data_IF_528936668369
#
_entry.id   IF_528936668369
#
_cell.length_a   1.000
_cell.length_b   1.000
_cell.length_c   1.000
_cell.angle_alpha   90.00
_cell.angle_beta   90.00
_cell.angle_gamma   90.00
#
_symmetry.space_group_name_H-M   'P 1'
#
loop_
_entity.id
_entity.type
_entity.pdbx_description
1 polymer ?
#
# COMPACT_ATOMS: atom_id res chain seq x y z
N UNK A 1 21.59 9.66 -12.76
CA UNK A 1 20.27 9.03 -12.25
C UNK A 1 18.73 9.80 -12.67
N UNK A 2 18.03 9.03 -13.23
CA UNK A 2 16.86 9.96 -13.47
C UNK A 2 15.93 10.55 -11.80
N UNK A 3 15.91 11.64 -12.37
CA UNK A 3 15.34 12.15 -10.45
C UNK A 3 13.81 11.40 -10.46
N UNK A 4 13.21 11.34 -11.76
CA UNK A 4 11.80 10.60 -11.65
C UNK A 4 11.78 9.07 -11.11
N UNK A 5 12.96 8.52 -11.87
CA UNK A 5 12.99 7.04 -10.56
C UNK A 5 13.66 7.04 -9.72
N UNK A 6 13.86 7.86 -9.64
CA UNK A 6 14.67 8.17 -7.89
C UNK A 6 13.31 8.54 -6.99
N UNK A 7 12.55 9.30 -7.37
CA UNK A 7 11.25 9.47 -6.71
C UNK A 7 10.03 7.72 -6.59
N UNK A 8 10.00 7.78 -7.56
CA UNK A 8 9.21 6.32 -8.44
C UNK A 8 9.33 5.22 -7.63
N UNK A 9 10.73 4.87 -7.69
CA UNK A 9 11.47 3.60 -6.91
C UNK A 9 11.87 4.12 -5.39
N UNK A 10 12.84 4.83 -5.70
CA UNK A 10 13.52 5.22 -4.18
C UNK A 10 13.20 5.36 -3.16
N UNK A 11 11.87 6.16 -2.96
CA UNK A 11 11.39 7.05 -2.15
C UNK A 11 10.51 5.87 -1.28
N UNK A 12 9.27 4.88 -1.52
CA UNK A 12 9.29 3.58 -1.10
C UNK A 12 10.11 2.80 -0.42
N UNK A 13 11.31 2.52 -1.32
CA UNK A 13 12.59 1.60 -0.86
C UNK A 13 12.74 2.56 0.30
N UNK A 14 13.17 3.75 0.43
CA UNK A 14 13.75 4.61 1.40
C UNK A 14 12.99 4.36 2.55
N UNK A 15 11.84 4.13 2.81
CA UNK A 15 10.66 3.63 4.01
C UNK A 15 10.75 2.27 3.92
N UNK A 16 10.72 1.67 3.50
CA UNK A 16 11.15 0.14 3.66
C UNK A 16 12.63 -0.15 4.17
N UNK A 17 13.71 0.45 3.89
CA UNK A 17 15.02 0.40 4.23
C UNK A 17 14.74 1.33 5.96
N UNK A 18 13.90 2.49 5.99
CA UNK A 18 13.94 3.08 7.73
C UNK A 18 12.97 2.07 8.68
N UNK A 19 11.77 1.56 7.98
CA UNK A 19 11.03 0.85 8.82
C UNK A 19 11.99 -0.72 9.24
N UNK A 20 11.87 -1.03 8.45
CA UNK A 20 13.53 -2.31 8.87
C UNK A 20 14.15 -2.12 9.51
N UNK A 21 15.05 -0.62 9.68
CA UNK A 21 16.31 -0.60 9.87
C UNK A 21 15.33 0.21 11.81
N UNK A 22 14.32 0.48 11.99
CA UNK A 22 13.65 1.08 13.26
C UNK A 22 13.21 -0.35 14.09
N UNK A 23 13.31 -1.05 13.60
CA UNK A 23 13.16 -2.81 14.43
C UNK A 23 13.92 -2.79 14.96
N UNK A 24 14.08 -3.36 16.26
CA UNK A 24 15.64 -4.15 17.30
C UNK A 24 15.85 -5.36 17.13
N UNK A 25 14.94 -5.93 17.03
CA UNK A 25 15.85 -7.41 16.27
C UNK A 25 15.09 -7.32 14.90
N UNK A 26 16.31 -7.03 13.72
CA UNK A 26 16.41 -6.69 12.28
C UNK A 26 16.05 -8.10 11.81
N UNK A 27 14.65 -7.82 11.17
CA UNK A 27 14.24 -9.13 10.35
C UNK A 27 15.05 -9.80 9.40
N UNK A 28 14.89 -11.00 9.03
CA UNK A 28 15.93 -11.64 8.25
C UNK A 28 15.69 -11.26 6.79
N UNK A 29 16.75 -10.80 6.18
CA UNK A 29 16.69 -9.72 4.56
C UNK A 29 16.18 -10.53 3.66
N UNK A 30 16.19 -11.80 3.56
CA UNK A 30 15.25 -12.81 2.67
C UNK A 30 13.53 -12.71 3.02
N UNK A 31 13.31 -12.68 4.21
CA UNK A 31 11.84 -12.39 4.60
C UNK A 31 11.36 -11.10 3.99
N UNK A 32 11.99 -10.19 4.26
CA UNK A 32 12.35 -8.73 4.36
C UNK A 32 11.68 -8.93 2.56
N UNK A 33 12.40 -9.43 1.52
CA UNK A 33 12.39 -9.13 -0.03
C UNK A 33 11.65 -10.43 -0.15
N UNK A 34 10.93 -11.35 0.05
CA UNK A 34 9.90 -12.19 -0.14
C UNK A 34 8.70 -11.33 0.01
N UNK A 35 8.42 -10.46 1.22
CA UNK A 35 7.07 -10.07 1.50
C UNK A 35 7.06 -8.48 0.81
N UNK A 36 8.24 -8.05 0.30
CA UNK A 36 7.99 -6.88 -0.87
C UNK A 36 7.37 -7.51 -2.17
N UNK A 37 7.92 -8.29 -2.40
CA UNK A 37 7.45 -9.55 -3.95
C UNK A 37 6.47 -9.90 -3.66
N UNK A 38 5.70 -10.40 -2.44
CA UNK A 38 4.24 -10.61 -2.68
C UNK A 38 3.35 -9.11 -2.20
N UNK A 39 4.16 -8.13 -2.02
CA UNK A 39 3.25 -6.91 -2.52
C UNK A 39 3.06 -6.59 -3.32
N UNK A 40 4.86 -6.51 -4.61
CA UNK A 40 4.72 -6.03 -6.05
C UNK A 40 3.43 -6.93 -6.41
N UNK A 41 3.08 -8.40 -6.30
CA UNK A 41 2.80 -9.43 -7.04
C UNK A 41 0.85 -9.74 -6.86
N UNK A 42 0.63 -8.98 -5.90
CA UNK A 42 -0.71 -8.81 -5.61
C UNK A 42 -1.43 -7.40 -6.07
N UNK A 43 -0.51 -6.51 -6.41
CA UNK A 43 -1.27 -5.63 -8.05
C UNK A 43 -1.48 -6.47 -9.11
N UNK A 44 -1.27 -7.23 -9.27
CA UNK A 44 -1.94 -7.94 -10.54
C UNK A 44 -3.95 -8.66 -10.33
N UNK A 45 -3.97 -9.22 -9.23
CA UNK A 45 -5.45 -9.38 -8.75
C UNK A 45 -5.76 -7.94 -8.26
N UNK A 46 -5.26 -7.23 -7.68
CA UNK A 46 -6.12 -5.36 -7.59
C UNK A 46 -5.98 -5.31 -9.18
N UNK A 47 -5.59 -4.38 -9.70
CA UNK A 47 -5.86 -4.22 -11.01
C UNK A 47 -6.63 -5.10 -11.80
N UNK A 48 -6.98 -6.46 -11.49
CA UNK A 48 -8.24 -6.83 -12.45
C UNK A 48 -9.40 -6.82 -11.58
N UNK A 49 -9.42 -6.28 -10.50
CA UNK A 49 -10.70 -5.89 -9.34
C UNK A 49 -10.70 -4.18 -9.42
N UNK A 50 -9.77 -3.21 -10.35
CA UNK A 50 -10.31 -2.29 -10.37
C UNK A 50 -10.06 -1.74 -11.86
N UNK A 51 -10.49 -2.59 -12.65
CA UNK A 51 -10.97 -2.45 -14.02
C UNK A 51 -12.58 -2.65 -13.98
N UNK A 52 -12.97 -2.79 -12.82
CA UNK A 52 -14.51 -3.40 -12.75
C UNK A 52 -14.63 -1.83 -12.11
N UNK A 53 -13.79 -1.44 -11.67
CA UNK A 53 -14.68 0.31 -11.02
C UNK A 53 -14.20 0.82 -12.19
N UNK A 54 -13.22 1.04 -12.95
CA UNK A 54 -12.98 2.06 -14.05
C UNK A 54 -13.86 1.79 -15.22
N UNK A 55 -14.47 0.86 -15.63
CA UNK A 55 -15.30 0.14 -16.42
C UNK A 55 -16.61 0.92 -15.64
N UNK A 56 -17.06 1.33 -14.64
CA UNK A 56 -18.02 1.36 -14.13
C UNK A 56 -18.14 2.80 -13.90
N UNK A 57 -17.26 3.50 -13.80
CA UNK A 57 -16.82 4.77 -13.46
C UNK A 57 -17.26 5.24 -15.28
N UNK A 58 -16.96 4.78 -16.24
CA UNK A 58 -16.49 5.65 -17.33
C UNK A 58 -18.20 5.44 -17.83
N UNK A 59 -18.86 4.36 -17.08
CA UNK A 59 -20.34 4.13 -17.41
C UNK A 59 -21.12 5.20 -16.85
N UNK A 60 -20.76 5.62 -15.58
CA UNK A 60 -22.09 5.83 -14.56
C UNK A 60 -21.44 7.37 -14.32
N UNK A 61 -20.32 7.84 -15.30
CA UNK A 61 -20.17 9.33 -14.95
C UNK A 61 -19.88 9.61 -13.39
N UNK A 62 -19.69 8.62 -12.53
CA UNK A 62 -19.26 9.43 -11.23
C UNK A 62 -17.75 8.56 -10.57
N UNK A 63 -17.30 9.12 -9.85
CA UNK A 63 -15.91 9.60 -9.68
C UNK A 63 -15.62 8.12 -8.42
N UNK A 64 -15.47 7.08 -8.89
CA UNK A 64 -15.42 5.61 -8.07
C UNK A 64 -14.10 5.41 -7.66
N UNK A 65 -13.25 6.23 -7.58
CA UNK A 65 -11.99 5.88 -7.10
C UNK A 65 -11.28 5.39 -5.74
N UNK A 66 -12.54 6.20 -4.81
CA UNK A 66 -12.65 5.30 -3.68
C UNK A 66 -12.80 3.98 -3.34
N UNK A 67 -13.52 3.01 -4.59
CA UNK A 67 -13.61 1.93 -4.05
C UNK A 67 -12.29 1.27 -4.24
N UNK A 68 -10.97 1.85 -4.55
CA UNK A 68 -10.04 1.15 -4.42
C UNK A 68 -9.42 0.28 -3.52
N UNK A 69 -9.91 1.32 -2.19
CA UNK A 69 -9.59 0.89 -1.01
C UNK A 69 -10.07 -0.35 -0.39
N UNK A 70 -11.15 -0.87 -1.10
CA UNK A 70 -11.94 -1.99 -0.94
C UNK A 70 -11.50 -3.25 -1.75
N UNK A 71 -10.59 -3.03 -2.71
CA UNK A 71 -10.24 -3.80 -3.26
C UNK A 71 -8.37 -4.16 -2.93
N UNK A 72 -8.47 -3.10 -2.27
CA UNK A 72 -6.58 -3.53 -2.49
C UNK A 72 -5.98 -3.60 -1.00
N UNK A 73 -6.81 -3.03 0.06
CA UNK A 73 -6.36 -3.18 1.28
C UNK A 73 -6.77 -4.68 1.78
N UNK A 74 -7.80 -4.96 1.66
CA UNK A 74 -8.03 -6.89 1.82
C UNK A 74 -7.12 -7.31 1.01
N UNK A 75 -6.62 -7.41 0.04
CA UNK A 75 -5.71 -7.89 -0.69
C UNK A 75 -4.64 -7.78 -0.28
N UNK A 76 -4.20 -7.13 0.69
CA UNK A 76 -2.78 -6.50 1.33
C UNK A 76 -3.11 -7.19 2.74
N UNK A 77 -3.89 -7.20 3.74
CA UNK A 77 -4.56 -7.82 4.50
C UNK A 77 -4.34 -9.80 4.22
N UNK A 78 -5.05 -9.94 3.25
CA UNK A 78 -4.80 -11.52 2.75
C UNK A 78 -3.91 -12.01 2.93
N UNK A 79 -2.86 -11.36 2.36
CA UNK A 79 -1.22 -11.56 1.58
C UNK A 79 -0.55 -11.23 2.88
N UNK A 80 -0.76 -10.05 3.74
CA UNK A 80 -0.24 -10.49 5.14
C UNK A 80 -0.66 -12.05 6.17
N UNK A 81 -2.05 -12.23 5.99
CA UNK A 81 -2.33 -13.30 6.92
C UNK A 81 -1.37 -14.48 6.40
N UNK A 82 -1.73 -14.90 4.78
CA UNK A 82 -1.10 -15.69 4.21
C UNK A 82 -0.03 -16.43 4.08
N UNK A 83 0.94 -15.38 4.04
CA UNK A 83 2.16 -15.55 3.92
C UNK A 83 3.17 -15.10 4.94
N UNK A 84 2.65 -14.27 5.82
CA UNK A 84 3.47 -13.67 6.89
C UNK A 84 3.35 -14.10 8.38
N UNK A 85 2.16 -14.72 8.87
CA UNK A 85 1.49 -14.64 10.06
C UNK A 85 1.73 -15.52 10.44
N UNK A 86 2.01 -17.01 9.71
CA UNK A 86 2.25 -17.96 10.48
C UNK A 86 3.57 -18.62 10.04
N UNK A 87 4.89 -17.61 10.09
CA UNK A 87 6.24 -17.71 9.66
C UNK A 87 6.61 -17.66 11.31
N UNK A 88 8.18 -18.33 11.05
CA UNK A 88 8.78 -18.19 12.61
C UNK A 88 9.47 -16.96 12.50
N UNK A 89 9.70 -16.24 11.69
CA UNK A 89 10.07 -14.54 11.86
C UNK A 89 8.81 -13.38 11.89
N UNK A 90 7.89 -14.33 12.30
CA UNK A 90 6.49 -13.27 13.04
C UNK A 90 6.72 -13.87 14.63
N UNK A 91 7.95 -13.21 15.70
CA UNK A 91 7.98 -13.47 16.54
C UNK A 91 8.01 -12.40 17.96
N UNK A 92 7.81 -11.22 17.09
CA UNK A 92 7.32 -9.64 18.12
C UNK A 92 6.57 -9.26 17.31
N UNK A 93 5.82 -7.82 17.85
CA UNK A 93 4.53 -7.20 17.38
C UNK A 93 4.92 -6.46 16.21
N UNK A 94 6.33 -5.46 16.55
CA UNK A 94 6.94 -4.58 15.56
C UNK A 94 7.30 -5.41 14.26
N UNK A 95 7.65 -6.80 14.40
CA UNK A 95 7.39 -7.36 12.98
C UNK A 95 5.94 -7.69 12.28
N UNK A 96 4.99 -7.26 12.84
CA UNK A 96 3.42 -7.04 12.27
C UNK A 96 3.74 -5.57 11.66
N UNK A 97 4.44 -4.45 12.33
CA UNK A 97 4.69 -3.39 11.52
C UNK A 97 5.18 -3.54 10.57
N UNK A 98 6.29 -3.94 10.30
CA UNK A 98 7.51 -4.05 9.09
C UNK A 98 6.67 -5.16 8.11
N UNK A 99 6.46 -6.21 8.59
CA UNK A 99 6.00 -6.81 7.54
C UNK A 99 4.90 -6.49 6.71
N UNK A 100 3.55 -5.74 7.87
CA UNK A 100 2.47 -5.19 7.24
C UNK A 100 3.12 -3.70 5.87
N UNK A 101 3.68 -2.94 6.61
CA UNK A 101 4.71 -1.39 5.71
C UNK A 101 4.93 -2.13 4.70
N UNK A 102 5.96 -3.19 4.55
CA UNK A 102 6.71 -3.99 3.55
C UNK A 102 5.63 -4.16 2.43
N UNK A 103 4.76 -4.80 2.33
CA UNK A 103 4.09 -5.30 1.49
C UNK A 103 3.22 -4.22 0.93
N UNK A 104 2.79 -3.34 2.38
CA UNK A 104 2.44 -1.90 1.82
C UNK A 104 3.09 -1.27 0.31
N UNK A 105 4.27 -0.86 0.84
CA UNK A 105 5.25 -0.47 0.04
C UNK A 105 5.66 -1.03 -1.46
N UNK A 106 5.60 -2.47 -1.25
CA UNK A 106 5.82 -3.40 -2.30
C UNK A 106 4.85 -3.14 -3.60
N UNK A 107 3.54 -3.15 -3.15
CA UNK A 107 2.31 -2.79 -4.22
C UNK A 107 2.70 -1.45 -4.61
N UNK A 108 2.75 -0.46 -3.66
CA UNK A 108 2.71 0.77 -3.96
C UNK A 108 4.12 1.20 -4.96
N UNK A 109 4.71 0.45 -5.08
CA UNK A 109 6.25 0.63 -5.79
C UNK A 109 5.54 0.12 -7.24
N UNK A 110 5.06 -0.87 -7.40
CA UNK A 110 4.51 -1.30 -8.78
C UNK A 110 3.59 -0.22 -9.47
N UNK A 111 2.70 -0.08 -8.23
CA UNK A 111 1.53 0.93 -8.62
C UNK A 111 2.07 2.26 -9.04
N UNK A 112 3.07 3.10 -8.44
CA UNK A 112 3.88 3.81 -8.80
C UNK A 112 4.47 3.85 -10.54
N UNK A 113 5.11 3.13 -10.21
CA UNK A 113 5.74 2.62 -11.83
C UNK A 113 4.53 2.95 -12.75
N UNK A 114 3.51 2.34 -12.31
CA UNK A 114 2.45 2.31 -13.75
C UNK A 114 1.63 3.64 -13.60
N UNK A 115 1.49 4.46 -12.37
CA UNK A 115 1.06 5.86 -12.91
C UNK A 115 1.68 6.55 -13.44
N UNK A 116 3.45 6.75 -13.10
CA UNK A 116 4.54 7.51 -13.26
C UNK A 116 4.76 7.27 -15.08
N UNK A 117 4.87 5.87 -15.23
CA UNK A 117 5.25 5.55 -16.76
C UNK A 117 4.45 5.37 -17.71
N UNK A 118 3.21 4.49 -17.00
CA UNK A 118 2.08 4.27 -17.86
C UNK A 118 0.95 4.79 -18.30
N UNK A 119 0.51 5.26 -17.00
CA UNK A 119 -0.97 6.08 -17.65
C UNK A 119 -0.21 7.42 -17.50
N UNK A 120 0.23 8.49 -17.46
CA UNK A 120 0.85 9.85 -17.37
C UNK A 120 2.05 9.80 -17.84
N UNK A 121 2.43 9.34 -19.10
CA UNK A 121 4.34 9.32 -19.18
C UNK A 121 4.64 11.26 -19.35
N UNK A 122 3.60 11.44 -20.24
CA UNK A 122 3.85 12.86 -20.49
C UNK A 122 3.98 14.04 -19.34
N UNK A 123 3.72 13.74 -17.89
CA UNK A 123 3.49 14.21 -17.01
C UNK A 123 4.56 13.59 -16.07
N UNK A 124 5.10 12.80 -16.03
CA UNK A 124 6.11 11.62 -15.50
C UNK A 124 6.28 12.19 -13.89
N UNK A 125 7.26 13.23 -14.27
CA UNK A 125 8.12 14.07 -13.54
C UNK A 125 7.01 14.53 -12.12
N UNK A 126 5.90 15.24 -12.61
CA UNK A 126 4.90 15.86 -11.71
C UNK A 126 3.93 14.73 -10.76
N UNK A 127 4.17 14.13 -11.93
CA UNK A 127 3.36 12.84 -11.02
C UNK A 127 4.00 11.80 -10.15
N UNK A 128 5.08 11.50 -9.98
CA UNK A 128 6.15 11.31 -9.06
C UNK A 128 6.11 11.90 -8.07
N UNK A 129 6.81 13.84 -8.08
CA UNK A 129 6.87 14.10 -6.96
C UNK A 129 5.53 14.12 -5.52
N UNK A 130 3.85 14.24 -6.65
CA UNK A 130 2.88 14.20 -6.22
C UNK A 130 2.16 12.91 -5.71
N UNK A 131 2.54 11.62 -5.94
CA UNK A 131 2.74 10.42 -5.21
C UNK A 131 4.11 10.26 -4.55
N UNK A 132 5.19 10.44 -4.35
CA UNK A 132 6.08 10.33 -3.37
C UNK A 132 5.70 11.23 -2.16
N UNK A 133 4.79 12.63 -2.16
CA UNK A 133 4.66 12.95 -0.91
C UNK A 133 3.32 12.89 -0.53
N UNK A 134 2.43 12.07 -1.23
CA UNK A 134 1.06 11.58 -0.76
C UNK A 134 0.76 10.58 -0.99
N UNK A 135 0.57 9.72 -2.32
CA UNK A 135 0.38 8.21 -2.23
C UNK A 135 1.21 6.89 -1.62
N UNK A 136 2.96 7.14 -1.81
CA UNK A 136 3.53 6.68 -1.24
C UNK A 136 3.37 6.63 0.46
N UNK A 137 3.26 7.83 1.40
CA UNK A 137 3.07 7.82 2.78
C UNK A 137 1.82 7.40 2.93
N UNK A 138 0.85 7.43 2.16
CA UNK A 138 -0.66 6.76 2.65
C UNK A 138 -0.17 5.41 2.69
N UNK A 139 0.21 4.57 1.85
CA UNK A 139 0.35 3.33 1.35
C UNK A 139 0.81 2.73 2.36
N UNK A 140 2.13 3.51 2.47
CA UNK A 140 3.01 3.16 4.23
C UNK A 140 1.92 3.23 5.32
N UNK A 141 1.61 4.33 5.74
CA UNK A 141 0.54 4.85 7.05
C UNK A 141 -0.78 3.32 6.82
N UNK A 142 -1.30 3.12 5.93
CA UNK A 142 -2.17 2.09 5.83
C UNK A 142 -1.23 0.58 6.49
N UNK A 143 0.01 0.33 5.83
CA UNK A 143 0.56 -0.62 6.19
C UNK A 143 0.86 -0.66 8.10
N UNK A 144 1.34 0.69 8.07
CA UNK A 144 1.62 0.77 9.96
C UNK A 144 0.41 0.34 10.42
N UNK A 145 -0.47 0.98 10.11
CA UNK A 145 -2.05 0.96 10.96
C UNK A 145 -2.57 -0.76 10.70
N UNK A 146 -2.21 -1.64 9.33
CA UNK A 146 -2.93 -3.24 9.47
C UNK A 146 -1.79 -3.71 10.60
N UNK A 147 -0.36 -3.25 10.22
CA UNK A 147 0.34 -4.24 10.98
C UNK A 147 0.45 -3.72 12.80
N UNK A 148 0.64 -2.99 13.18
CA UNK A 148 -0.07 -2.46 14.31
C UNK A 148 -1.49 -3.54 14.96
N UNK A 149 -2.20 -3.18 14.46
CA UNK A 149 -3.65 -3.86 14.58
C UNK A 149 -3.45 -5.62 14.61
N UNK A 150 -2.87 -5.72 13.55
CA UNK A 150 -2.60 -7.55 13.58
C UNK A 150 -1.28 -7.96 14.49
N UNK A 151 -0.32 -6.87 15.01
CA UNK A 151 0.49 -6.97 16.27
C UNK A 151 -0.14 -7.39 17.50
N UNK A 152 -1.39 -6.34 17.62
CA UNK A 152 -2.14 -6.56 18.77
C UNK A 152 -2.91 -7.92 18.91
N UNK A 153 -3.78 -8.32 17.65
CA UNK A 153 -4.20 -9.52 17.79
C UNK A 153 -3.37 -10.69 17.84
N UNK A 154 -2.35 -10.59 17.47
CA UNK A 154 -1.55 -12.05 17.23
C UNK A 154 -0.78 -12.37 18.86
N UNK A 155 -0.32 -11.01 19.38
CA UNK A 155 -0.57 -11.10 20.93
C UNK A 155 -0.69 -10.96 22.25
N UNK A 156 -2.47 -10.37 21.59
CA UNK A 156 -3.11 -9.92 23.03
C UNK A 156 -4.53 -10.86 22.90
N UNK A 157 -4.71 -11.66 21.50
CA UNK A 157 -5.65 -12.60 21.38
C UNK A 157 -7.11 -12.13 21.39
N UNK A 158 -7.63 -10.67 21.25
CA UNK A 158 -8.82 -10.35 20.59
C UNK A 158 -9.27 -10.06 19.16
N UNK A 159 -10.59 -10.66 18.61
CA UNK A 159 -10.91 -10.44 17.07
C UNK A 159 -11.01 -9.23 17.23
N UNK A 160 -11.38 -8.34 17.58
CA UNK A 160 -11.99 -6.72 17.43
C UNK A 160 -10.68 -6.02 16.61
N UNK A 161 -9.20 -6.27 17.35
CA UNK A 161 -8.02 -6.09 16.26
C UNK A 161 -7.97 -6.49 14.95
N UNK A 162 -8.45 -7.44 14.73
CA UNK A 162 -8.50 -8.43 13.41
C UNK A 162 -9.14 -7.56 12.23
N UNK A 163 -10.67 -6.85 12.85
CA UNK A 163 -11.56 -6.25 12.19
C UNK A 163 -10.88 -4.68 11.86
N UNK A 164 -10.36 -4.24 13.16
CA UNK A 164 -9.49 -2.83 13.00
C UNK A 164 -8.26 -2.81 12.02
N UNK A 165 -7.18 -3.88 11.59
CA UNK A 165 -6.50 -4.04 10.76
C UNK A 165 -7.11 -4.24 9.20
N UNK A 166 -8.06 -4.76 9.19
CA UNK A 166 -8.99 -4.43 7.80
C UNK A 166 -9.72 -3.23 7.80
N UNK A 167 -10.33 -3.03 8.45
CA UNK A 167 -11.02 -2.08 7.87
C UNK A 167 -10.59 -0.68 8.25
N UNK A 168 -9.83 -0.12 9.17
CA UNK A 168 -9.30 0.85 9.23
C UNK A 168 -8.54 1.34 8.32
N UNK A 169 -7.68 0.77 7.29
CA UNK A 169 -6.71 0.93 6.10
C UNK A 169 -7.68 1.57 5.10
N UNK A 170 -8.90 0.16 4.70
CA UNK A 170 -9.44 0.64 4.03
C UNK A 170 -10.68 2.13 4.02
N UNK A 171 -10.92 2.56 5.35
CA UNK A 171 -11.37 3.58 5.58
C UNK A 171 -10.29 4.87 5.32
N UNK A 172 -9.68 4.48 5.49
CA UNK A 172 -8.35 5.49 5.47
C UNK A 172 -8.05 5.40 3.96
N UNK A 173 -7.67 4.54 3.44
CA UNK A 173 -7.10 4.63 1.89
C UNK A 173 -8.28 4.95 0.89
N UNK A 174 -9.43 4.84 1.22
CA UNK A 174 -10.71 5.45 0.66
C UNK A 174 -10.78 6.75 0.81
N UNK A 175 -11.08 7.53 1.74
CA UNK A 175 -10.90 8.44 2.21
C UNK A 175 -10.23 9.50 1.38
N UNK A 176 -8.66 9.32 1.32
CA UNK A 176 -7.77 9.73 0.33
C UNK A 176 -8.24 9.82 -0.90
N UNK A 177 -8.26 8.56 -1.63
CA UNK A 177 -8.57 8.38 -2.64
C UNK A 177 -10.05 9.63 -3.42
N UNK A 178 -10.78 9.36 -2.34
CA UNK A 178 -12.33 10.59 -2.42
C UNK A 178 -11.70 11.46 -2.97
N UNK A 179 -10.81 11.77 -1.72
CA UNK A 179 -10.63 13.72 -1.61
C UNK A 179 -9.64 13.77 -2.74
N UNK A 180 -8.59 13.31 -3.03
CA UNK A 180 -8.12 13.27 -4.44
C UNK A 180 -8.64 13.44 -5.85
N UNK A 181 -9.60 12.32 -5.60
CA UNK A 181 -10.22 12.78 -6.80
C UNK A 181 -11.12 13.80 -6.73
N UNK A 182 -11.76 14.40 -6.31
CA UNK A 182 -12.36 15.23 -6.33
C UNK A 182 -10.69 16.92 -6.09
N UNK A 183 -10.21 16.48 -5.47
CA UNK A 183 -8.84 18.00 -5.70
C UNK A 183 -8.55 18.05 -7.23
N UNK A 184 -8.63 16.85 -8.12
CA UNK A 184 -7.34 16.49 -9.19
C UNK A 184 -8.50 17.54 -10.72
N UNK A 185 -9.98 16.62 -10.04
CA UNK A 185 -11.24 17.66 -11.06
C UNK A 185 -11.13 19.29 -10.90
N UNK A 186 -10.87 19.30 -9.97
CA UNK A 186 -10.70 20.73 -9.88
C UNK A 186 -9.33 21.26 -10.96
N UNK A 187 -8.01 20.79 -10.85
CA UNK A 187 -6.88 21.28 -11.18
C UNK A 187 -7.19 21.29 -12.62
N UNK A 188 -8.22 20.34 -12.97
CA UNK A 188 -7.93 20.40 -14.82
C UNK A 188 -10.02 21.19 -15.56
N UNK A 189 -9.55 22.24 -14.63
CA UNK A 189 -10.19 23.75 -14.94
C UNK A 189 -9.27 24.54 -15.54
#
# INVERSE_FOLDING_TARGET
>A
MDITLLLTIGVPIGIVVYIVRSDRFIEPTSMIIKTFLIGVAIIIPAGFLNSFIWSWEETSGYNLSFLAGFTEEPLKFLAFMLFVYSKADFDEPMDAIVYGTVISLGFATLENIEYVYLMYGDQSFYIAILRAISAIPLHASCGVIMGYYIGLYAFRGSNKYLIQALFIPIVVHSLYNFLTGFGLSLIHI
#
